data_IF_056752489113
#
_entry.id   IF_056752489113
#
_cell.length_a   1.000
_cell.length_b   1.000
_cell.length_c   1.000
_cell.angle_alpha   90.00
_cell.angle_beta   90.00
_cell.angle_gamma   90.00
#
_symmetry.space_group_name_H-M   'P 1'
#
loop_
_entity.id
_entity.type
_entity.pdbx_description
1 polymer ?
#
# COMPACT_ATOMS: atom_id res chain seq x y z
N UNK A 1 -12.14 61.43 6.35
CA UNK A 1 -11.93 60.72 5.55
C UNK A 1 -12.72 59.90 5.18
N UNK A 2 -13.10 59.88 3.62
CA UNK A 2 -14.41 59.42 3.12
C UNK A 2 -14.33 58.10 3.05
N UNK A 3 -15.33 57.51 3.18
CA UNK A 3 -15.76 56.01 3.10
C UNK A 3 -15.26 55.47 1.73
N UNK A 4 -15.16 55.41 0.68
CA UNK A 4 -14.31 55.34 -0.25
C UNK A 4 -12.88 54.80 -0.13
N UNK A 5 -12.07 55.34 0.67
CA UNK A 5 -10.50 55.38 0.89
C UNK A 5 -10.65 54.60 2.20
N UNK A 6 -11.25 53.92 3.35
CA UNK A 6 -11.56 53.00 3.74
C UNK A 6 -11.81 51.72 3.13
N UNK A 7 -12.87 51.52 2.15
CA UNK A 7 -13.46 50.62 1.64
C UNK A 7 -12.29 49.98 0.60
N UNK A 8 -11.58 51.26 0.06
CA UNK A 8 -10.31 50.45 -0.78
C UNK A 8 -9.21 50.12 0.09
N UNK A 9 -8.86 50.65 0.94
CA UNK A 9 -7.63 49.92 1.69
C UNK A 9 -8.41 48.71 2.43
N UNK A 10 -8.98 48.29 3.10
CA UNK A 10 -9.80 47.17 3.16
C UNK A 10 -9.45 46.01 1.96
N UNK A 11 -9.94 46.05 1.18
CA UNK A 11 -9.32 45.05 -0.20
C UNK A 11 -7.98 45.18 -0.52
N UNK A 12 -7.29 46.09 -0.77
CA UNK A 12 -5.61 46.10 -1.01
C UNK A 12 -5.22 45.35 0.43
N UNK A 13 -5.51 45.59 2.04
CA UNK A 13 -4.87 44.60 2.67
C UNK A 13 -5.33 43.10 2.53
N UNK A 14 -6.46 43.02 1.91
CA UNK A 14 -6.67 41.78 2.01
C UNK A 14 -6.14 41.15 0.58
N UNK A 15 -5.95 41.49 -0.20
CA UNK A 15 -5.59 41.05 -1.24
C UNK A 15 -3.90 40.82 -1.16
N UNK A 16 -3.53 41.87 -0.36
CA UNK A 16 -2.05 41.37 -0.13
C UNK A 16 -1.56 40.37 1.18
N UNK A 17 -2.38 40.51 2.22
CA UNK A 17 -2.17 39.11 3.45
C UNK A 17 -2.63 37.59 2.60
N UNK A 18 -3.44 37.54 1.33
CA UNK A 18 -4.02 36.36 0.84
C UNK A 18 -3.12 35.98 -0.59
N UNK A 19 -2.28 37.32 -0.90
CA UNK A 19 -0.89 37.01 -1.88
C UNK A 19 0.56 36.65 -0.93
N UNK A 20 0.73 37.10 0.22
CA UNK A 20 1.67 36.46 1.18
C UNK A 20 1.67 35.72 1.61
N UNK A 21 0.31 34.97 1.99
CA UNK A 21 0.14 33.43 2.45
C UNK A 21 0.14 32.62 0.93
N UNK A 22 -0.30 33.19 0.23
CA UNK A 22 0.39 31.98 -1.09
C UNK A 22 1.56 31.83 -1.23
N UNK A 23 2.20 33.17 -1.10
CA UNK A 23 3.86 32.75 -1.62
C UNK A 23 4.50 32.19 -0.47
N UNK A 24 3.94 32.16 0.66
CA UNK A 24 4.48 32.06 1.72
C UNK A 24 4.10 30.03 1.85
N UNK A 25 3.50 29.51 1.13
CA UNK A 25 2.96 28.84 0.93
C UNK A 25 3.43 28.05 -0.03
N UNK A 26 4.04 28.19 -1.21
CA UNK A 26 4.69 28.07 -2.09
C UNK A 26 6.15 28.02 -1.44
N UNK A 27 6.84 28.48 -0.69
CA UNK A 27 8.34 28.63 -0.15
C UNK A 27 8.29 26.92 0.60
N UNK A 28 7.26 26.54 1.40
CA UNK A 28 7.36 25.95 2.23
C UNK A 28 8.27 24.37 1.79
N UNK A 29 8.72 23.51 2.91
CA UNK A 29 9.36 22.44 1.88
C UNK A 29 9.54 21.59 3.38
N UNK A 30 9.77 20.33 3.06
CA UNK A 30 10.42 19.72 4.41
C UNK A 30 11.61 19.48 4.61
N UNK A 31 12.12 19.60 5.92
CA UNK A 31 12.92 19.56 6.21
C UNK A 31 13.85 18.05 6.15
N UNK A 32 14.46 17.97 4.51
CA UNK A 32 14.85 16.38 4.05
C UNK A 32 16.01 15.79 4.87
N UNK A 33 16.61 16.99 5.73
CA UNK A 33 17.93 16.00 6.52
C UNK A 33 17.27 15.71 7.66
N UNK A 34 15.97 15.96 8.17
CA UNK A 34 15.69 15.29 9.75
C UNK A 34 14.88 14.38 9.38
N UNK A 35 14.00 14.49 8.24
CA UNK A 35 12.99 13.59 7.42
C UNK A 35 14.59 12.28 7.27
N UNK A 36 15.59 12.44 6.53
CA UNK A 36 16.42 11.22 6.74
C UNK A 36 16.98 10.87 7.62
N UNK A 37 17.30 11.76 8.81
CA UNK A 37 17.33 11.07 10.12
C UNK A 37 16.98 10.61 10.66
N UNK A 38 15.40 10.63 10.77
CA UNK A 38 14.30 9.95 11.40
C UNK A 38 14.21 8.16 10.72
N UNK A 39 14.38 8.46 9.68
CA UNK A 39 14.36 6.76 8.73
C UNK A 39 15.38 6.47 9.11
N UNK A 40 16.80 6.81 9.27
CA UNK A 40 17.77 6.24 9.77
C UNK A 40 17.67 5.86 11.08
N UNK A 41 17.24 6.67 11.73
CA UNK A 41 16.70 6.09 13.45
C UNK A 41 16.19 5.39 13.67
N UNK A 42 14.46 5.21 12.94
CA UNK A 42 13.67 4.22 13.00
C UNK A 42 14.18 2.93 12.91
N UNK A 43 15.08 3.11 11.87
CA UNK A 43 16.04 1.63 11.12
C UNK A 43 16.69 0.61 12.17
N UNK A 44 16.96 1.48 13.38
CA UNK A 44 17.39 0.78 14.42
C UNK A 44 16.36 -0.23 15.23
N UNK A 45 15.44 0.25 15.14
CA UNK A 45 14.24 -0.82 15.91
C UNK A 45 14.34 -2.25 14.68
N UNK A 46 14.58 -3.37 14.74
CA UNK A 46 14.69 -4.33 13.84
C UNK A 46 16.13 -5.06 13.18
N UNK A 47 16.65 -4.01 13.20
CA UNK A 47 18.19 -4.39 12.98
C UNK A 47 18.94 -5.16 13.11
N UNK A 48 19.54 -6.48 12.20
CA UNK A 48 20.02 -7.47 12.87
C UNK A 48 21.91 -6.71 13.59
N UNK A 49 21.41 -7.60 14.78
CA UNK A 49 22.45 -7.16 15.49
C UNK A 49 24.52 -6.76 14.72
N UNK A 50 24.93 -6.05 15.75
CA UNK A 50 25.82 -5.37 14.39
C UNK A 50 26.22 -4.90 13.14
N UNK A 51 24.62 -5.24 12.55
CA UNK A 51 24.33 -4.42 11.08
C UNK A 51 24.59 -2.98 10.93
N UNK A 52 24.17 -2.47 10.03
CA UNK A 52 24.17 -0.97 9.66
C UNK A 52 23.02 -0.93 8.66
N UNK A 53 22.86 0.51 8.01
CA UNK A 53 21.32 0.61 7.63
C UNK A 53 21.15 -0.37 6.13
N UNK A 54 22.15 -0.58 5.64
CA UNK A 54 22.20 -1.77 4.40
C UNK A 54 21.97 -2.96 4.56
N UNK A 55 21.66 -3.16 5.85
CA UNK A 55 21.03 -4.64 6.36
C UNK A 55 19.75 -4.63 6.59
N UNK A 56 18.78 -3.87 6.55
CA UNK A 56 17.51 -3.46 6.65
C UNK A 56 16.94 -3.64 7.74
N UNK A 57 15.38 -4.04 7.91
CA UNK A 57 14.86 -4.48 9.46
C UNK A 57 13.71 -5.74 9.28
N UNK A 58 13.65 -6.37 10.46
CA UNK A 58 13.00 -7.03 10.62
C UNK A 58 12.15 -6.86 11.85
N UNK A 59 11.18 -5.78 11.92
CA UNK A 59 10.28 -4.81 12.55
C UNK A 59 8.91 -5.38 12.30
N UNK A 60 8.96 -6.85 12.87
CA UNK A 60 7.63 -7.19 12.06
C UNK A 60 6.71 -7.02 13.38
N UNK A 61 5.41 -6.93 12.67
CA UNK A 61 4.44 -6.56 14.10
C UNK A 61 4.00 -7.30 15.19
N UNK A 62 3.56 -6.87 15.92
CA UNK A 62 3.60 -6.77 17.66
C UNK A 62 4.96 -7.13 18.48
N UNK A 63 6.18 -7.85 17.69
CA UNK A 63 7.45 -7.50 18.07
C UNK A 63 8.01 -6.75 19.32
N UNK A 64 8.90 -7.32 19.87
CA UNK A 64 9.56 -6.04 20.60
C UNK A 64 10.31 -4.81 19.64
N UNK A 65 10.81 -5.02 18.82
CA UNK A 65 11.19 -4.08 17.68
C UNK A 65 10.16 -3.34 17.11
N UNK A 66 8.77 -3.77 17.05
CA UNK A 66 7.62 -2.79 16.78
C UNK A 66 7.18 -2.32 17.75
N UNK A 67 6.89 -2.76 19.02
CA UNK A 67 6.61 -1.66 19.87
C UNK A 67 8.04 -0.89 20.79
N UNK A 68 9.06 -0.80 19.75
CA UNK A 68 10.14 -0.02 20.38
C UNK A 68 10.72 1.16 19.29
N UNK A 69 9.76 0.57 18.12
CA UNK A 69 9.78 2.01 16.92
C UNK A 69 8.45 2.63 16.72
N UNK A 70 7.43 1.75 17.58
CA UNK A 70 6.27 2.73 17.71
C UNK A 70 6.60 3.59 19.05
N UNK A 71 7.14 3.57 19.94
CA UNK A 71 7.52 4.17 21.19
C UNK A 71 8.59 5.18 20.51
N UNK A 72 9.32 5.18 20.09
CA UNK A 72 9.95 6.26 19.05
C UNK A 72 9.18 6.89 18.42
N UNK A 73 8.77 6.45 17.32
CA UNK A 73 7.49 7.17 16.44
C UNK A 73 6.48 8.08 17.47
N UNK A 74 6.02 7.81 18.69
CA UNK A 74 5.41 8.10 19.27
C UNK A 74 6.34 9.66 20.12
N UNK A 75 6.84 9.11 20.37
CA UNK A 75 8.00 10.34 20.84
C UNK A 75 8.11 11.42 19.62
N UNK A 76 8.89 11.10 18.94
CA UNK A 76 8.85 12.33 17.94
C UNK A 76 7.48 12.97 17.51
N UNK A 77 5.96 12.36 17.60
CA UNK A 77 5.09 12.89 17.87
C UNK A 77 4.93 14.22 18.89
N UNK A 78 5.12 13.55 19.99
CA UNK A 78 4.93 14.76 20.93
C UNK A 78 5.86 15.41 21.09
N UNK A 79 7.20 15.41 20.75
CA UNK A 79 8.14 16.52 20.52
C UNK A 79 7.76 17.46 19.01
N UNK A 80 6.70 17.36 18.33
CA UNK A 80 6.68 18.15 17.61
C UNK A 80 5.43 18.49 18.26
N UNK A 81 5.21 18.69 19.78
CA UNK A 81 3.88 19.39 19.97
C UNK A 81 2.83 18.70 19.86
N UNK A 82 2.66 17.04 19.36
CA UNK A 82 1.43 16.58 19.16
C UNK A 82 0.68 15.59 19.68
N UNK A 83 -0.46 15.26 20.43
CA UNK A 83 -0.92 14.12 21.47
C UNK A 83 -1.21 13.03 20.76
N UNK A 84 -0.01 12.01 20.55
CA UNK A 84 -0.34 10.87 20.17
C UNK A 84 -1.82 9.41 20.84
N UNK A 85 -2.62 9.36 20.53
CA UNK A 85 -3.94 8.23 21.09
C UNK A 85 -3.44 6.87 20.22
N UNK A 86 -3.29 5.89 20.54
CA UNK A 86 -3.54 4.40 20.41
C UNK A 86 -5.00 3.88 20.08
N UNK A 87 -5.66 3.73 19.13
CA UNK A 87 -6.74 2.94 19.01
C UNK A 87 -7.10 1.80 19.45
N UNK A 88 -8.67 1.25 19.83
CA UNK A 88 -8.54 -0.16 20.27
C UNK A 88 -7.68 -1.29 19.44
N UNK A 89 -7.82 -0.84 17.93
CA UNK A 89 -7.33 -1.96 17.02
C UNK A 89 -5.72 -1.62 17.25
N UNK A 90 -5.33 -0.89 17.96
CA UNK A 90 -3.68 -0.28 18.21
C UNK A 90 -3.62 0.40 16.85
N UNK A 91 -3.79 1.02 16.08
CA UNK A 91 -3.42 2.02 15.09
C UNK A 91 -2.95 3.45 16.26
N UNK A 92 -1.30 4.01 15.74
CA UNK A 92 -1.61 5.59 16.41
C UNK A 92 -1.79 6.55 15.28
N UNK A 93 -2.69 7.18 15.93
CA UNK A 93 -3.26 8.72 15.42
C UNK A 93 -2.71 10.03 16.30
N UNK A 94 -2.13 10.93 15.59
CA UNK A 94 -2.33 12.43 15.81
C UNK A 94 -2.60 13.78 15.13
N UNK A 95 -3.74 13.95 16.14
CA UNK A 95 -4.32 15.35 15.39
C UNK A 95 -3.75 17.08 15.37
N UNK A 96 -3.33 17.41 14.52
CA UNK A 96 -3.66 18.56 14.72
C UNK A 96 -4.46 19.62 14.19
N UNK A 97 -5.08 20.69 14.85
CA UNK A 97 -6.34 21.61 14.55
C UNK A 97 -6.47 22.04 13.78
N UNK A 98 -7.73 22.08 12.50
CA UNK A 98 -7.68 23.43 11.58
C UNK A 98 -8.50 24.23 11.77
N UNK A 99 -8.77 25.22 11.10
CA UNK A 99 -9.37 26.36 11.25
C UNK A 99 -11.10 26.25 12.11
N UNK A 100 -11.67 24.87 11.23
CA UNK A 100 -12.72 24.54 11.31
C UNK A 100 -13.08 23.09 11.89
N UNK A 101 -13.58 23.01 12.98
CA UNK A 101 -13.56 21.72 13.73
C UNK A 101 -14.88 20.91 13.40
N UNK A 102 -16.19 21.56 12.28
CA UNK A 102 -16.56 20.72 11.83
C UNK A 102 -16.58 19.89 10.66
N UNK A 103 -15.25 20.22 9.93
CA UNK A 103 -14.65 19.49 8.58
C UNK A 103 -14.55 18.13 9.26
N UNK A 104 -14.88 17.05 8.02
CA UNK A 104 -13.60 15.94 8.23
C UNK A 104 -12.09 16.17 7.96
N UNK A 105 -11.36 15.57 9.11
CA UNK A 105 -10.10 15.47 8.71
C UNK A 105 -9.55 15.25 7.73
N UNK A 106 -7.77 15.83 6.99
CA UNK A 106 -7.71 15.13 6.12
C UNK A 106 -6.36 13.90 6.64
N UNK A 107 -6.91 12.86 6.53
CA UNK A 107 -6.14 11.28 7.04
C UNK A 107 -4.91 11.51 5.98
N UNK A 108 -3.85 11.07 6.85
CA UNK A 108 -2.74 11.04 6.14
C UNK A 108 -1.14 9.75 6.94
N UNK A 109 -1.11 9.17 5.86
CA UNK A 109 0.27 8.11 6.92
C UNK A 109 0.11 6.66 6.17
N UNK A 110 0.85 5.58 6.55
CA UNK A 110 1.09 4.52 6.23
C UNK A 110 1.44 3.39 7.65
N UNK A 111 2.30 2.45 7.54
CA UNK A 111 2.61 1.77 8.38
C UNK A 111 4.09 1.85 9.01
N UNK A 112 4.67 0.94 9.55
CA UNK A 112 5.90 0.91 10.65
C UNK A 112 6.63 -0.24 10.60
N UNK A 113 5.88 -1.25 10.71
CA UNK A 113 5.83 -3.00 10.77
C UNK A 113 6.83 -3.20 9.19
N UNK A 114 7.50 -4.13 9.26
CA UNK A 114 7.87 -4.93 8.33
C UNK A 114 7.88 -6.23 7.98
N UNK A 115 7.99 -7.05 6.50
CA UNK A 115 8.53 -8.57 6.35
C UNK A 115 9.73 -8.50 6.90
N UNK A 116 10.01 -10.01 7.34
CA UNK A 116 11.04 -10.46 7.97
C UNK A 116 12.48 -9.94 6.96
N UNK A 117 13.24 -9.30 7.22
CA UNK A 117 14.44 -8.92 6.72
C UNK A 117 14.21 -8.19 5.24
N UNK A 118 12.82 -6.97 5.63
CA UNK A 118 12.76 -6.03 4.82
C UNK A 118 13.55 -4.85 4.54
N UNK A 119 13.10 -3.69 3.63
CA UNK A 119 13.84 -2.38 4.01
C UNK A 119 13.08 -1.25 4.86
N UNK A 120 14.27 -0.42 4.54
CA UNK A 120 13.86 0.93 5.70
C UNK A 120 12.80 1.77 4.83
N UNK A 121 12.62 1.97 4.10
CA UNK A 121 11.64 2.88 3.11
C UNK A 121 10.27 2.03 3.41
N UNK A 122 9.81 0.61 2.98
CA UNK A 122 8.53 0.04 2.98
C UNK A 122 7.85 0.43 4.22
N UNK A 123 6.75 1.36 4.33
CA UNK A 123 5.86 1.94 5.28
C UNK A 123 6.44 3.22 5.60
N UNK A 124 7.88 3.37 6.09
CA UNK A 124 8.43 4.06 7.39
C UNK A 124 8.66 5.24 5.94
N UNK A 125 8.89 5.44 5.30
CA UNK A 125 8.91 6.62 4.28
C UNK A 125 7.51 7.81 4.50
N UNK A 126 6.48 6.98 4.54
CA UNK A 126 5.10 7.42 4.50
C UNK A 126 4.77 7.90 5.91
N UNK A 127 5.00 7.01 6.83
CA UNK A 127 4.78 7.38 8.20
C UNK A 127 5.54 8.85 8.97
N UNK A 128 7.04 8.83 8.30
CA UNK A 128 7.81 9.75 8.94
C UNK A 128 7.88 10.91 7.98
N UNK A 129 7.20 11.01 6.70
CA UNK A 129 6.96 12.37 5.97
C UNK A 129 5.56 13.20 6.23
N UNK A 130 4.83 12.05 6.70
CA UNK A 130 3.24 12.56 7.22
C UNK A 130 3.38 13.60 8.91
N UNK A 131 4.15 12.83 9.44
CA UNK A 131 4.84 13.86 10.78
C UNK A 131 5.84 15.39 10.22
N UNK A 132 6.72 14.97 9.50
CA UNK A 132 7.46 16.08 8.53
C UNK A 132 6.48 16.97 8.02
N UNK A 133 5.35 16.75 7.45
CA UNK A 133 4.37 17.55 6.38
C UNK A 133 3.69 18.61 8.16
N UNK A 134 3.08 18.18 8.92
CA UNK A 134 2.92 18.57 10.39
C UNK A 134 3.56 19.94 10.55
N UNK A 135 4.93 19.24 10.90
CA UNK A 135 6.04 20.28 11.71
C UNK A 135 6.40 21.27 10.47
N UNK A 136 6.56 21.23 9.20
CA UNK A 136 6.67 21.85 7.95
C UNK A 136 5.42 23.10 7.74
N UNK A 137 4.48 22.79 8.22
CA UNK A 137 3.10 23.28 8.49
C UNK A 137 3.13 24.87 9.43
N UNK A 138 3.46 24.23 10.70
CA UNK A 138 3.51 24.71 11.78
C UNK A 138 4.69 25.42 11.94
N UNK A 139 6.00 25.63 11.21
CA UNK A 139 7.39 26.11 11.61
C UNK A 139 7.27 26.87 10.66
N UNK A 140 6.15 27.24 9.07
CA UNK A 140 5.68 28.10 8.57
C UNK A 140 4.45 29.18 8.88
N UNK A 141 4.51 28.56 9.94
CA UNK A 141 2.79 29.08 10.52
C UNK A 141 1.67 29.12 9.49
N UNK A 142 1.52 28.21 8.80
CA UNK A 142 0.14 27.80 7.90
C UNK A 142 -0.72 26.83 8.25
N UNK A 143 -1.93 27.09 8.86
CA UNK A 143 -3.40 27.14 9.41
C UNK A 143 -4.04 26.51 8.22
N UNK A 144 -4.49 25.15 8.14
CA UNK A 144 -5.21 24.62 7.28
C UNK A 144 -6.96 24.40 7.85
N UNK A 145 -8.12 24.76 6.80
CA UNK A 145 -8.95 25.06 7.11
C UNK A 145 -9.87 23.19 8.07
N UNK A 146 -8.98 22.38 7.33
CA UNK A 146 -9.66 21.09 7.88
C UNK A 146 -8.64 21.00 9.18
N UNK A 147 -8.98 19.45 9.99
CA UNK A 147 -8.17 19.04 10.52
C UNK A 147 -7.17 18.41 10.06
N UNK A 148 -5.67 17.97 10.67
CA UNK A 148 -5.14 16.93 10.15
C UNK A 148 -5.12 15.80 10.94
N UNK A 149 -5.18 15.15 10.47
CA UNK A 149 -4.79 13.25 11.47
C UNK A 149 -3.96 12.98 10.58
N UNK A 150 -2.69 12.42 11.21
CA UNK A 150 -1.75 11.51 11.01
C UNK A 150 -1.87 10.40 11.44
N UNK A 151 -1.70 8.83 10.89
CA UNK A 151 -1.74 7.75 11.29
C UNK A 151 -0.27 7.21 10.76
N UNK A 152 -0.25 6.18 11.77
CA UNK A 152 0.91 4.91 11.65
C UNK A 152 -0.28 3.76 11.99
N UNK A 153 -0.72 2.78 10.84
CA UNK A 153 -1.46 1.60 10.46
C UNK A 153 -0.23 0.43 11.38
N UNK A 154 -1.01 -0.58 11.79
CA UNK A 154 -0.64 -1.45 13.10
C UNK A 154 -1.01 -2.69 11.83
N UNK A 155 0.03 -3.30 11.19
CA UNK A 155 0.31 -5.04 11.43
C UNK A 155 -0.65 -4.95 9.52
N UNK A 156 0.15 -4.12 8.58
CA UNK A 156 -0.27 -3.57 7.50
C UNK A 156 0.20 -4.80 6.76
N UNK A 157 1.59 -5.40 6.94
CA UNK A 157 2.54 -6.45 6.39
C UNK A 157 1.89 -7.98 6.41
N UNK A 158 1.54 -8.43 7.31
CA UNK A 158 0.42 -9.49 7.25
C UNK A 158 1.48 -10.73 7.59
N UNK A 159 2.43 -10.51 7.96
CA UNK A 159 3.64 -11.47 8.20
C UNK A 159 3.25 -12.76 9.52
N UNK A 160 2.76 -11.70 10.61
CA UNK A 160 2.30 -12.34 11.76
C UNK A 160 0.60 -12.67 10.93
N UNK A 161 0.51 -14.29 11.72
CA UNK A 161 -1.20 -14.10 11.44
C UNK A 161 -1.46 -14.21 9.69
N UNK A 162 -1.07 -14.45 8.85
CA UNK A 162 -0.88 -14.68 7.33
C UNK A 162 -1.83 -13.48 6.65
N UNK A 163 -2.32 -13.01 7.08
CA UNK A 163 -2.98 -11.52 6.38
C UNK A 163 -2.50 -10.04 6.72
N UNK A 164 -2.31 -9.55 5.71
CA UNK A 164 -2.13 -8.49 5.75
C UNK A 164 -3.22 -7.50 6.11
N UNK A 165 -3.15 -6.03 6.38
CA UNK A 165 -3.99 -4.80 6.74
C UNK A 165 -4.82 -5.01 7.87
N UNK A 166 -4.31 -5.73 9.31
CA UNK A 166 -5.14 -6.34 9.90
C UNK A 166 -5.71 -4.98 10.47
N UNK A 167 -5.40 -4.09 11.43
CA UNK A 167 -5.63 -2.94 11.94
C UNK A 167 -5.78 -1.94 10.76
N UNK A 168 -5.99 -1.69 9.46
CA UNK A 168 -6.50 -0.67 8.79
C UNK A 168 -7.85 -1.54 8.06
N UNK A 169 -8.05 -2.91 8.34
CA UNK A 169 -9.26 -3.82 7.98
C UNK A 169 -10.22 -3.41 8.98
N UNK A 170 -9.53 -3.61 10.63
CA UNK A 170 -10.83 -3.43 11.50
C UNK A 170 -11.23 -1.99 11.63
N UNK A 171 -10.60 -1.03 11.68
CA UNK A 171 -10.76 0.23 10.92
C UNK A 171 -11.54 0.34 9.88
N UNK A 172 -11.77 0.04 8.89
CA UNK A 172 -12.90 -0.34 7.66
C UNK A 172 -14.36 -1.25 8.19
N UNK A 173 -13.91 -1.60 9.40
CA UNK A 173 -15.12 -2.58 9.63
C UNK A 173 -14.90 -4.14 9.52
N UNK A 174 -14.13 -4.93 8.42
CA UNK A 174 -13.28 -5.85 8.17
C UNK A 174 -12.81 -7.11 9.08
N UNK A 175 -13.71 -6.93 10.27
CA UNK A 175 -13.19 -8.22 11.41
C UNK A 175 -14.29 -9.04 11.82
N UNK A 176 -13.85 -10.03 12.35
CA UNK A 176 -15.02 -11.07 13.24
C UNK A 176 -14.52 -11.73 14.04
N UNK A 177 -14.97 -12.30 15.35
CA UNK A 177 -14.42 -12.46 16.45
C UNK A 177 -13.43 -13.49 16.40
N UNK A 178 -13.69 -14.06 15.51
CA UNK A 178 -12.68 -15.73 14.97
C UNK A 178 -11.33 -14.89 14.72
N UNK A 179 -11.36 -14.07 13.94
CA UNK A 179 -9.98 -13.28 13.46
C UNK A 179 -9.21 -12.85 14.68
N UNK A 180 -9.71 -12.60 15.95
CA UNK A 180 -9.11 -12.15 17.38
C UNK A 180 -8.49 -13.29 17.76
N UNK A 181 -9.16 -15.00 17.68
CA UNK A 181 -8.46 -15.91 17.81
C UNK A 181 -7.86 -16.66 17.59
N UNK A 182 -7.21 -16.17 16.32
CA UNK A 182 -6.09 -16.89 15.57
C UNK A 182 -4.86 -16.36 16.15
N UNK A 183 -3.92 -17.82 16.33
CA UNK A 183 -2.80 -17.95 17.03
C UNK A 183 -2.09 -17.64 15.73
N UNK A 184 -0.68 -16.84 16.15
CA UNK A 184 0.33 -16.99 15.64
C UNK A 184 1.78 -16.69 16.69
N UNK A 185 2.67 -18.02 16.52
CA UNK A 185 3.89 -18.56 17.36
C UNK A 185 2.98 -18.48 19.03
N UNK A 186 2.44 -19.05 18.98
CA UNK A 186 1.84 -19.27 20.50
C UNK A 186 0.81 -17.80 20.81
N UNK A 187 0.82 -17.14 20.03
CA UNK A 187 -0.06 -15.60 20.44
C UNK A 187 -1.10 -15.55 20.18
N UNK A 188 -2.11 -15.11 20.63
CA UNK A 188 -3.54 -15.03 20.47
C UNK A 188 -3.42 -13.38 19.39
N UNK A 189 -4.18 -13.21 18.10
CA UNK A 189 -4.21 -11.72 17.98
C UNK A 189 -4.87 -10.96 19.27
N UNK A 190 -6.08 -11.25 19.83
CA UNK A 190 -5.74 -10.46 21.12
C UNK A 190 -5.05 -9.95 21.81
N UNK A 191 -4.11 -10.68 21.85
CA UNK A 191 -2.86 -10.36 23.61
C UNK A 191 -2.09 -9.54 22.32
N UNK A 192 -1.74 -10.18 20.82
CA UNK A 192 -1.09 -9.05 20.16
C UNK A 192 -1.29 -7.41 20.33
N UNK A 193 -2.47 -7.51 20.33
CA UNK A 193 -3.04 -5.80 19.69
C UNK A 193 -2.86 -5.21 21.16
N UNK A 194 -3.22 -5.94 22.60
CA UNK A 194 -3.13 -5.58 23.69
C UNK A 194 -1.97 -5.49 23.88
N UNK A 195 -0.75 -6.28 23.40
CA UNK A 195 0.78 -5.86 23.50
C UNK A 195 1.35 -4.60 22.89
N UNK A 196 0.46 -3.64 22.13
CA UNK A 196 1.11 -2.83 21.30
C UNK A 196 0.23 -1.36 21.28
N UNK A 197 -0.72 -1.86 22.82
CA UNK A 197 -1.64 -0.65 23.47
C UNK A 197 -2.94 -0.82 23.19
N UNK A 198 -3.53 -2.04 22.47
CA UNK A 198 -4.75 -1.52 21.88
C UNK A 198 -5.94 -2.22 22.59
N UNK A 199 -7.03 -2.23 22.63
CA UNK A 199 -8.13 -3.06 22.93
C UNK A 199 -9.22 -3.98 22.39
N UNK A 200 -8.62 -5.18 22.38
CA UNK A 200 -9.71 -6.28 21.36
C UNK A 200 -10.80 -6.07 22.20
N UNK A 201 -11.34 -5.79 23.26
CA UNK A 201 -12.46 -5.94 24.24
C UNK A 201 -13.42 -4.75 23.73
N UNK A 202 -12.77 -3.88 23.24
CA UNK A 202 -13.15 -2.47 22.32
C UNK A 202 -13.00 -2.91 20.80
N UNK A 203 -12.58 -3.80 20.22
CA UNK A 203 -12.48 -3.55 18.87
C UNK A 203 -13.31 -3.26 18.13
N UNK A 204 -14.35 -3.10 18.24
CA UNK A 204 -15.73 -2.26 16.84
C UNK A 204 -15.37 -0.77 17.33
N UNK A 205 -15.18 -0.29 18.32
CA UNK A 205 -14.88 1.37 18.63
C UNK A 205 -13.45 1.58 17.50
N UNK A 206 -12.70 0.81 17.53
CA UNK A 206 -11.75 1.71 16.52
C UNK A 206 -12.34 1.21 14.68
N UNK A 207 -13.61 1.25 14.37
CA UNK A 207 -14.34 1.47 13.08
C UNK A 207 -14.22 2.88 13.02
N UNK A 208 -13.80 2.84 11.85
CA UNK A 208 -14.55 4.28 11.66
C UNK A 208 -15.62 4.55 10.25
N UNK A 209 -16.46 5.51 10.73
CA UNK A 209 -17.60 5.76 9.77
C UNK A 209 -17.03 6.32 8.38
N UNK A 210 -17.68 5.88 7.20
CA UNK A 210 -17.75 6.30 6.03
C UNK A 210 -18.25 7.66 5.89
N UNK A 211 -16.99 8.53 5.62
CA UNK A 211 -16.71 9.71 5.41
C UNK A 211 -16.49 10.45 6.80
N UNK A 212 -15.91 10.33 7.53
CA UNK A 212 -14.91 10.29 8.51
C UNK A 212 -13.77 10.94 8.21
N UNK A 213 -13.65 11.20 6.98
CA UNK A 213 -12.34 11.84 6.46
C UNK A 213 -12.78 12.52 5.41
N UNK A 214 -12.12 13.41 4.99
CA UNK A 214 -12.69 14.56 3.79
C UNK A 214 -11.49 13.80 2.49
N UNK A 215 -10.47 13.30 2.90
CA UNK A 215 -9.61 12.08 2.03
C UNK A 215 -8.28 11.32 2.70
N UNK A 216 -8.11 10.06 2.12
CA UNK A 216 -6.93 9.71 3.15
C UNK A 216 -5.58 9.73 1.49
N UNK A 217 -4.37 10.37 2.35
CA UNK A 217 -3.46 10.42 1.53
C UNK A 217 -2.48 9.43 2.15
N UNK A 218 -1.61 8.71 1.71
CA UNK A 218 -0.59 7.31 1.73
C UNK A 218 0.80 7.88 0.78
N UNK A 219 1.76 8.55 1.12
CA UNK A 219 3.02 8.44 0.32
C UNK A 219 3.78 7.08 0.94
N UNK A 220 3.98 6.31 -0.77
CA UNK A 220 4.84 5.23 -0.89
C UNK A 220 5.96 5.29 -1.47
N UNK A 221 6.55 4.28 -1.28
CA UNK A 221 7.67 4.12 -2.39
C UNK A 221 6.93 2.92 -3.33
N UNK A 222 7.26 3.19 -5.26
CA UNK A 222 6.81 2.08 -5.71
C UNK A 222 6.31 0.74 -5.70
N UNK A 223 7.52 0.09 -4.88
CA UNK A 223 7.86 -0.73 -4.30
C UNK A 223 8.37 -2.12 -5.96
N UNK A 224 8.35 -1.21 -6.98
CA UNK A 224 8.21 -1.70 -8.77
C UNK A 224 8.92 -0.87 -9.52
N UNK A 225 10.09 -0.92 -10.56
CA UNK A 225 11.24 -0.32 -11.37
C UNK A 225 10.85 0.90 -12.22
N UNK A 226 9.42 0.73 -12.25
CA UNK A 226 8.79 1.73 -13.44
C UNK A 226 9.11 3.06 -13.48
N UNK A 227 9.19 3.57 -12.27
CA UNK A 227 9.54 5.30 -11.98
C UNK A 227 10.88 5.37 -12.49
N UNK A 228 11.71 4.79 -11.93
CA UNK A 228 12.88 4.69 -11.88
C UNK A 228 13.42 4.47 -13.48
N UNK A 229 12.75 3.65 -13.60
CA UNK A 229 13.48 3.05 -15.69
C UNK A 229 12.62 4.07 -16.26
N UNK A 230 11.88 5.05 -16.25
CA UNK A 230 11.24 5.76 -16.95
C UNK A 230 11.65 7.16 -16.29
N UNK A 231 12.87 7.89 -15.56
CA UNK A 231 13.10 8.62 -15.13
C UNK A 231 12.35 9.54 -14.24
N UNK A 232 10.92 9.22 -13.85
CA UNK A 232 9.78 10.00 -13.65
C UNK A 232 9.55 10.16 -11.94
N UNK A 233 9.84 11.46 -11.05
CA UNK A 233 10.32 11.36 -9.47
C UNK A 233 8.82 10.87 -9.17
N UNK A 234 7.44 11.54 -9.48
CA UNK A 234 6.35 10.71 -8.37
C UNK A 234 5.62 10.22 -9.66
N UNK A 235 4.73 8.65 -9.01
CA UNK A 235 3.57 8.02 -9.22
C UNK A 235 2.65 8.96 -8.26
N UNK A 236 1.15 8.82 -9.50
CA UNK A 236 0.25 9.06 -8.71
C UNK A 236 -0.89 7.82 -8.91
N UNK A 237 -0.81 7.32 -8.27
CA UNK A 237 -1.34 5.87 -7.92
C UNK A 237 -3.18 5.86 -8.50
N UNK A 238 -3.22 4.93 -9.55
CA UNK A 238 -4.44 5.17 -10.05
C UNK A 238 -5.36 4.08 -9.14
N UNK A 239 -5.23 2.71 -8.50
CA UNK A 239 -5.84 2.40 -7.36
C UNK A 239 -4.96 0.88 -6.88
N UNK A 240 -5.47 0.55 -6.26
CA UNK A 240 -4.10 -1.08 -6.16
C UNK A 240 -5.50 -1.89 -6.84
N UNK A 241 -4.36 -2.62 -7.76
CA UNK A 241 -5.25 -4.22 -8.02
C UNK A 241 -5.83 -5.22 -7.78
N UNK A 242 -6.57 -5.22 -8.40
CA UNK A 242 -7.68 -6.61 -8.03
C UNK A 242 -6.78 -7.95 -8.23
N UNK A 243 -7.03 -9.10 -7.23
CA UNK A 243 -6.00 -10.07 -7.19
C UNK A 243 -7.09 -11.59 -7.36
N UNK A 244 -7.24 -12.11 -8.08
CA UNK A 244 -7.68 -13.40 -8.32
C UNK A 244 -6.49 -14.47 -8.29
N UNK A 245 -6.94 -15.51 -7.34
CA UNK A 245 -6.04 -16.60 -6.95
C UNK A 245 -6.80 -18.00 -7.25
N UNK A 246 -6.26 -18.95 -8.04
CA UNK A 246 -6.48 -19.97 -8.41
C UNK A 246 -5.89 -21.15 -8.19
N UNK A 247 -6.51 -22.45 -7.75
CA UNK A 247 -5.43 -23.84 -8.04
C UNK A 247 -5.78 -24.38 -8.80
N UNK A 248 -4.95 -24.95 -9.88
CA UNK A 248 -5.05 -25.54 -10.79
C UNK A 248 -4.56 -26.82 -10.77
N UNK A 249 -5.63 -28.18 -11.01
CA UNK A 249 -5.05 -29.32 -10.47
C UNK A 249 -5.28 -30.23 -12.05
N UNK A 250 -4.24 -31.03 -12.78
CA UNK A 250 -3.91 -31.66 -13.58
C UNK A 250 -3.76 -33.05 -13.14
N UNK A 251 -4.62 -33.96 -13.82
CA UNK A 251 -4.61 -35.29 -13.78
C UNK A 251 -4.39 -36.31 -14.52
N UNK A 252 -3.33 -36.95 -14.86
CA UNK A 252 -2.41 -37.84 -15.87
C UNK A 252 -2.85 -39.44 -15.18
N UNK A 253 -1.54 -39.81 -15.78
CA UNK A 253 -1.63 -41.63 -15.61
C UNK A 253 -0.06 -41.64 -14.86
N UNK A 254 0.52 -41.71 -14.02
CA UNK A 254 1.64 -42.58 -13.26
C UNK A 254 1.97 -43.74 -14.43
N UNK A 255 2.71 -43.72 -14.64
CA UNK A 255 4.11 -44.66 -15.15
C UNK A 255 5.14 -44.80 -15.40
N UNK A 256 6.09 -45.85 -15.57
CA UNK A 256 7.01 -46.11 -15.85
C UNK A 256 8.20 -45.23 -17.31
N UNK A 257 8.37 -44.48 -17.11
CA UNK A 257 9.34 -43.59 -17.92
C UNK A 257 10.25 -44.17 -19.19
N UNK A 258 10.30 -45.40 -18.66
CA UNK A 258 11.33 -46.00 -20.10
C UNK A 258 10.48 -47.15 -20.54
N UNK A 259 9.69 -47.52 -20.29
CA UNK A 259 8.78 -48.38 -20.77
C UNK A 259 6.94 -48.13 -21.51
N UNK A 260 7.14 -47.04 -21.13
CA UNK A 260 5.77 -46.38 -21.73
C UNK A 260 6.08 -45.27 -22.91
N UNK A 261 5.23 -45.91 -24.36
CA UNK A 261 5.66 -45.13 -25.59
C UNK A 261 4.72 -43.62 -25.22
N UNK A 262 5.79 -42.98 -26.08
CA UNK A 262 5.05 -40.97 -25.77
C UNK A 262 3.74 -41.01 -26.18
N UNK A 263 3.24 -42.19 -27.22
CA UNK A 263 1.63 -41.60 -27.97
C UNK A 263 0.97 -42.21 -26.64
N UNK A 264 0.92 -42.78 -26.02
CA UNK A 264 0.35 -43.71 -24.87
C UNK A 264 0.18 -43.09 -23.41
N UNK A 265 1.19 -42.06 -23.20
CA UNK A 265 1.34 -41.04 -22.13
C UNK A 265 0.15 -40.20 -21.62
N UNK A 266 0.10 -39.95 -20.32
CA UNK A 266 -1.25 -39.17 -20.12
C UNK A 266 -0.36 -38.31 -18.95
N UNK A 267 0.67 -37.42 -19.12
CA UNK A 267 2.09 -36.84 -18.79
C UNK A 267 1.05 -35.78 -18.24
N UNK A 268 1.39 -35.21 -16.71
CA UNK A 268 0.41 -34.20 -16.04
C UNK A 268 1.40 -33.58 -15.77
N UNK A 269 2.66 -33.42 -16.04
CA UNK A 269 3.80 -32.20 -15.53
C UNK A 269 3.63 -31.76 -17.16
N UNK A 270 3.79 -32.55 -18.28
CA UNK A 270 4.16 -31.74 -19.69
C UNK A 270 2.45 -30.70 -19.49
N UNK A 271 1.65 -31.27 -19.09
CA UNK A 271 0.41 -30.16 -19.29
C UNK A 271 0.23 -29.28 -18.24
N UNK A 272 1.24 -29.15 -17.18
CA UNK A 272 1.08 -28.04 -16.54
C UNK A 272 1.84 -27.06 -16.79
N UNK A 273 3.34 -27.14 -17.56
CA UNK A 273 4.54 -26.94 -18.53
C UNK A 273 3.36 -25.86 -19.15
N UNK A 274 2.93 -26.48 -19.89
CA UNK A 274 2.08 -25.99 -21.68
C UNK A 274 1.13 -24.96 -20.71
N UNK A 275 0.33 -25.11 -19.62
CA UNK A 275 -0.54 -24.28 -18.83
C UNK A 275 0.12 -23.04 -18.47
N UNK A 276 1.56 -23.44 -17.90
CA UNK A 276 1.99 -22.43 -17.26
C UNK A 276 2.66 -21.11 -18.24
N UNK A 277 3.10 -22.11 -19.11
CA UNK A 277 2.92 -20.71 -20.95
C UNK A 277 1.67 -20.12 -21.63
N UNK A 278 0.63 -20.80 -21.24
CA UNK A 278 -0.38 -20.25 -21.42
C UNK A 278 -1.22 -19.23 -20.57
N UNK A 279 -0.68 -19.28 -19.86
CA UNK A 279 -1.05 -18.18 -18.65
C UNK A 279 0.06 -17.03 -18.45
N UNK A 280 1.05 -17.29 -19.10
CA UNK A 280 1.82 -15.86 -19.53
C UNK A 280 1.54 -15.14 -21.04
N UNK A 281 1.25 -16.39 -21.54
CA UNK A 281 0.50 -15.50 -22.95
C UNK A 281 -0.82 -15.11 -22.58
N UNK A 282 -1.84 -15.42 -21.90
CA UNK A 282 -3.23 -14.43 -21.72
C UNK A 282 -2.68 -13.59 -21.36
N UNK A 283 -1.58 -13.34 -20.18
CA UNK A 283 -1.12 -11.85 -19.63
C UNK A 283 -0.69 -11.23 -20.60
N UNK A 284 -0.08 -11.56 -21.03
CA UNK A 284 0.90 -10.58 -22.34
C UNK A 284 -0.07 -10.38 -23.58
N UNK A 285 -0.89 -10.85 -24.23
CA UNK A 285 -1.16 -10.41 -25.04
C UNK A 285 -2.90 -9.90 -24.60
N UNK A 286 -2.84 -9.15 -23.46
CA UNK A 286 -3.82 -8.48 -22.82
C UNK A 286 -3.23 -7.40 -23.06
N UNK A 287 -3.76 -5.80 -23.31
CA UNK A 287 -3.30 -4.74 -23.01
C UNK A 287 -2.75 -4.21 -22.26
N UNK A 288 -2.09 -3.55 -21.42
CA UNK A 288 -2.42 -2.69 -20.21
C UNK A 288 -1.04 -2.98 -19.26
N UNK A 289 -1.13 -3.33 -17.80
CA UNK A 289 -0.01 -3.31 -17.34
C UNK A 289 -0.62 -4.77 -16.24
N UNK A 290 -1.32 -5.22 -16.13
CA UNK A 290 -1.79 -6.34 -15.82
C UNK A 290 -0.61 -7.28 -15.72
N UNK A 291 -0.71 -8.33 -14.57
CA UNK A 291 0.48 -9.45 -14.04
C UNK A 291 -0.21 -10.64 -14.44
N UNK A 292 0.20 -11.79 -14.51
CA UNK A 292 -0.41 -12.95 -13.61
C UNK A 292 1.22 -13.97 -13.94
N UNK A 293 0.73 -14.44 -12.92
CA UNK A 293 1.96 -15.73 -12.18
C UNK A 293 1.85 -17.12 -11.73
N UNK A 294 2.99 -17.95 -12.42
CA UNK A 294 2.29 -19.45 -11.98
C UNK A 294 3.96 -19.40 -10.89
N UNK A 295 3.46 -18.98 -9.69
CA UNK A 295 4.24 -18.86 -8.09
C UNK A 295 4.78 -20.54 -8.14
N UNK A 296 3.92 -21.46 -7.74
CA UNK A 296 4.20 -23.23 -7.43
C UNK A 296 3.21 -24.10 -8.15
N UNK A 297 4.55 -24.93 -8.11
CA UNK A 297 4.13 -26.39 -9.05
C UNK A 297 4.14 -27.61 -8.00
N UNK A 298 3.32 -28.33 -7.87
CA UNK A 298 3.46 -29.34 -6.83
C UNK A 298 3.31 -30.31 -8.18
N UNK A 299 4.23 -31.58 -8.25
CA UNK A 299 4.24 -32.19 -8.71
C UNK A 299 3.81 -34.34 -8.17
N UNK A 300 3.38 -34.78 -8.58
CA UNK A 300 3.49 -36.23 -7.70
C UNK A 300 3.58 -37.56 -8.70
N UNK A 301 4.37 -38.59 -8.96
CA UNK A 301 5.47 -38.59 -7.56
C UNK A 301 6.69 -37.99 -7.62
N UNK A 302 6.85 -36.93 -8.21
CA UNK A 302 8.12 -36.35 -8.71
C UNK A 302 9.66 -36.87 -8.86
N UNK A 303 9.54 -38.43 -9.63
CA UNK A 303 10.67 -39.57 -9.41
C UNK A 303 10.85 -39.13 -10.99
N UNK A 304 12.25 -39.17 -11.35
CA UNK A 304 13.02 -39.14 -12.48
C UNK A 304 12.52 -40.01 -13.52
N UNK A 305 12.12 -41.61 -12.82
CA UNK A 305 12.05 -42.48 -13.78
C UNK A 305 10.62 -42.66 -14.00
N UNK A 306 9.93 -41.89 -13.20
CA UNK A 306 8.07 -42.07 -13.64
C UNK A 306 7.29 -40.85 -13.92
N UNK A 307 6.67 -41.17 -15.47
CA UNK A 307 5.53 -40.05 -15.58
C UNK A 307 5.33 -39.61 -14.70
N UNK A 308 4.69 -38.47 -14.38
CA UNK A 308 3.69 -37.75 -13.37
C UNK A 308 2.41 -37.99 -13.62
N UNK A 309 1.74 -38.20 -12.76
CA UNK A 309 0.32 -38.89 -12.91
C UNK A 309 -0.55 -37.44 -12.39
N UNK A 310 -0.15 -36.11 -11.63
CA UNK A 310 -0.57 -35.01 -11.08
C UNK A 310 0.46 -34.04 -10.92
N UNK A 311 -0.40 -32.89 -11.57
CA UNK A 311 0.24 -31.81 -10.62
C UNK A 311 -0.01 -30.64 -10.25
N UNK A 312 0.00 -29.70 -9.42
CA UNK A 312 -0.63 -28.87 -8.96
C UNK A 312 -0.05 -27.48 -8.58
N UNK A 313 -1.12 -26.69 -9.49
CA UNK A 313 -0.39 -25.09 -9.58
C UNK A 313 -0.95 -24.18 -9.07
N UNK A 314 -0.25 -23.32 -8.37
CA UNK A 314 -1.21 -21.84 -8.52
C UNK A 314 -1.11 -20.64 -9.29
N UNK A 315 -2.25 -19.93 -9.80
CA UNK A 315 -2.21 -19.22 -10.77
C UNK A 315 -3.10 -17.64 -10.10
N UNK A 316 -1.86 -16.84 -10.10
CA UNK A 316 -2.68 -15.26 -9.49
C UNK A 316 -2.27 -14.48 -10.74
N UNK A 317 -3.70 -13.90 -10.82
CA UNK A 317 -3.72 -12.48 -11.73
C UNK A 317 -4.34 -11.56 -11.04
N UNK A 318 -3.82 -10.37 -11.63
CA UNK A 318 -3.91 -8.93 -11.25
C UNK A 318 -3.76 -7.92 -12.17
N UNK A 319 -4.83 -7.11 -11.79
CA UNK A 319 -4.88 -5.65 -12.68
C UNK A 319 -6.17 -4.73 -12.54
N UNK A 320 -5.99 -3.21 -12.69
CA UNK A 320 -7.11 -2.53 -12.02
C UNK A 320 -8.58 -3.33 -12.28
N UNK A 321 -8.52 -3.53 -13.51
CA UNK A 321 -9.96 -3.63 -13.85
C UNK A 321 -10.38 -5.91 -13.90
N UNK A 322 -11.46 -5.96 -12.87
CA UNK A 322 -11.96 -7.24 -12.79
C UNK A 322 -12.39 -7.76 -13.74
N UNK A 323 -13.03 -6.92 -15.28
CA UNK A 323 -13.07 -7.47 -16.05
C UNK A 323 -11.92 -8.54 -16.76
N UNK A 324 -11.34 -7.56 -16.55
CA UNK A 324 -9.75 -8.07 -17.84
C UNK A 324 -8.77 -9.21 -17.11
N UNK A 325 -9.16 -9.49 -15.53
CA UNK A 325 -9.04 -10.76 -14.77
C UNK A 325 -9.82 -11.85 -15.35
N UNK A 326 -11.39 -11.76 -15.61
CA UNK A 326 -12.29 -12.74 -15.78
C UNK A 326 -11.81 -12.87 -17.64
N UNK A 327 -11.70 -12.13 -18.29
CA UNK A 327 -11.00 -12.26 -19.42
C UNK A 327 -10.07 -12.89 -19.90
N UNK A 328 -8.70 -12.86 -18.53
CA UNK A 328 -7.68 -13.77 -18.94
C UNK A 328 -7.82 -14.93 -18.45
N UNK A 329 -8.44 -15.12 -17.14
CA UNK A 329 -9.17 -16.24 -16.84
C UNK A 329 -9.76 -17.24 -18.06
N UNK A 330 -10.91 -16.90 -18.86
CA UNK A 330 -11.35 -17.04 -19.69
C UNK A 330 -10.44 -17.97 -21.00
N UNK A 331 -9.85 -16.92 -21.08
CA UNK A 331 -8.56 -17.45 -22.00
C UNK A 331 -7.80 -18.32 -21.73
N UNK A 332 -7.23 -18.48 -20.05
CA UNK A 332 -6.79 -19.71 -19.97
C UNK A 332 -7.47 -20.91 -19.56
N UNK A 333 -8.48 -20.98 -19.25
CA UNK A 333 -9.67 -22.28 -19.82
C UNK A 333 -9.65 -22.70 -20.68
N UNK A 334 -9.74 -21.79 -21.32
CA UNK A 334 -9.98 -22.38 -23.17
C UNK A 334 -8.42 -22.74 -24.07
N UNK A 335 -7.32 -21.98 -23.21
CA UNK A 335 -6.13 -22.94 -23.60
C UNK A 335 -6.41 -24.39 -22.97
N UNK A 336 -6.44 -24.14 -21.56
CA UNK A 336 -6.53 -24.81 -20.75
C UNK A 336 -7.08 -27.02 -21.14
N UNK A 337 -8.38 -26.52 -22.03
CA UNK A 337 -8.89 -27.44 -22.77
C UNK A 337 -8.49 -27.97 -23.93
N UNK A 338 -7.52 -26.92 -24.81
CA UNK A 338 -6.88 -27.53 -25.63
C UNK A 338 -5.51 -28.49 -25.12
N UNK A 339 -5.02 -27.87 -24.26
CA UNK A 339 -4.01 -28.70 -23.62
C UNK A 339 -4.06 -30.27 -23.21
N UNK A 340 -5.24 -30.07 -22.49
CA UNK A 340 -5.87 -31.80 -21.97
C UNK A 340 -6.88 -32.33 -22.76
N UNK A 341 -6.76 -32.02 -24.02
CA UNK A 341 -7.02 -33.02 -25.10
C UNK A 341 -6.05 -33.35 -25.88
N UNK A 342 -4.67 -32.76 -26.02
CA UNK A 342 -3.41 -33.00 -26.29
C UNK A 342 -2.88 -33.66 -25.54
N UNK A 343 -2.47 -33.69 -24.61
CA UNK A 343 -2.11 -34.50 -23.23
C UNK A 343 -2.65 -35.56 -22.97
N UNK A 344 -4.11 -35.79 -23.17
CA UNK A 344 -4.88 -36.80 -22.74
C UNK A 344 -4.94 -36.99 -21.34
N UNK A 345 -4.80 -35.75 -20.80
CA UNK A 345 -5.12 -35.31 -18.87
C UNK A 345 -6.45 -34.64 -18.98
N UNK A 346 -6.68 -34.34 -17.84
CA UNK A 346 -7.87 -33.07 -17.35
C UNK A 346 -6.97 -32.49 -16.44
N UNK A 347 -7.75 -30.86 -16.42
CA UNK A 347 -6.99 -30.06 -16.10
C UNK A 347 -8.24 -29.33 -15.32
N UNK A 348 -8.61 -29.03 -13.74
CA UNK A 348 -9.45 -28.54 -13.26
C UNK A 348 -9.11 -26.99 -12.26
N UNK A 349 -10.23 -26.11 -12.34
CA UNK A 349 -9.71 -24.88 -11.62
C UNK A 349 -10.53 -24.67 -10.21
N UNK A 350 -9.77 -24.06 -9.45
CA UNK A 350 -10.75 -23.34 -8.11
C UNK A 350 -10.55 -21.88 -7.62
N UNK A 351 -11.28 -21.18 -7.94
CA UNK A 351 -10.70 -19.97 -7.23
C UNK A 351 -10.85 -19.98 -5.63
N UNK A 352 -9.64 -19.56 -5.45
CA UNK A 352 -8.88 -19.99 -3.58
C UNK A 352 -9.38 -18.64 -3.48
N UNK A 353 -8.68 -17.52 -3.79
CA UNK A 353 -9.42 -15.86 -3.35
C UNK A 353 -9.19 -14.70 -4.59
N UNK A 354 -10.04 -14.08 -3.75
CA UNK A 354 -10.39 -12.87 -4.68
C UNK A 354 -10.67 -11.87 -4.37
N UNK A 355 -9.93 -10.65 -4.43
CA UNK A 355 -9.94 -8.98 -3.51
C UNK A 355 -10.30 -8.11 -4.86
N UNK A 356 -11.56 -7.46 -3.91
CA UNK A 356 -11.59 -6.42 -5.07
C UNK A 356 -10.55 -5.21 -5.38
N UNK A 357 -10.43 -4.14 -6.80
CA UNK A 357 -9.60 -3.18 -6.85
C UNK A 357 -10.14 -2.15 -5.85
N UNK A 358 -9.08 -1.43 -4.90
CA UNK A 358 -9.07 -0.47 -5.02
C UNK A 358 -9.07 0.87 -5.49
N UNK A 359 -9.64 1.56 -6.17
CA UNK A 359 -9.53 2.67 -7.24
C UNK A 359 -9.11 4.34 -6.58
N UNK A 360 -8.26 4.88 -6.85
CA UNK A 360 -8.03 6.37 -6.58
C UNK A 360 -8.97 7.11 -6.79
N UNK A 361 -9.10 7.70 -6.10
CA UNK A 361 -10.47 9.51 -6.20
C UNK A 361 -9.86 9.63 -7.51
N UNK A 362 -10.79 10.38 -8.26
CA UNK A 362 -9.82 11.48 -9.42
C UNK A 362 -9.66 12.38 -8.64
N UNK A 363 -10.05 13.28 -8.24
CA UNK A 363 -10.34 14.21 -7.39
C UNK A 363 -8.82 14.49 -6.44
N UNK A 364 -8.73 13.42 -5.64
CA UNK A 364 -7.57 13.41 -4.82
C UNK A 364 -6.46 13.16 -6.01
N UNK A 365 -6.05 12.14 -7.14
CA UNK A 365 -5.17 12.22 -8.04
C UNK A 365 -4.76 13.53 -8.55
N UNK A 366 -5.62 14.02 -9.33
CA UNK A 366 -5.99 15.61 -9.80
C UNK A 366 -5.36 16.54 -8.35
N UNK A 367 -5.85 16.39 -7.16
CA UNK A 367 -4.82 17.19 -6.38
C UNK A 367 -3.24 17.02 -5.43
N UNK A 368 -2.49 15.47 -6.11
CA UNK A 368 -1.70 15.22 -6.50
C UNK A 368 -1.08 15.72 -7.42
N UNK A 369 -1.71 15.55 -8.67
CA UNK A 369 -0.80 16.19 -9.77
C UNK A 369 -0.33 17.80 -9.86
N UNK A 370 -1.56 18.81 -9.54
CA UNK A 370 -1.07 19.89 -9.26
C UNK A 370 0.09 19.81 -8.23
N UNK A 371 0.00 19.47 -6.99
CA UNK A 371 1.02 19.42 -6.18
C UNK A 371 2.36 19.04 -6.45
N UNK A 372 2.65 17.86 -7.58
CA UNK A 372 4.00 17.60 -8.14
C UNK A 372 4.27 18.65 -8.70
N UNK A 373 3.00 19.39 -9.82
CA UNK A 373 3.12 20.31 -10.89
C UNK A 373 3.49 22.01 -10.18
N UNK A 374 3.70 22.21 -9.12
CA UNK A 374 3.90 23.12 -8.22
C UNK A 374 5.04 23.19 -7.67
N UNK A 375 5.62 22.02 -7.71
CA UNK A 375 7.28 21.54 -7.05
C UNK A 375 8.02 21.56 -8.66
N UNK A 376 7.20 21.62 -9.67
CA UNK A 376 7.74 21.33 -10.92
C UNK A 376 8.69 20.04 -11.41
N UNK A 377 8.12 19.43 -10.76
CA UNK A 377 8.19 17.78 -10.79
C UNK A 377 7.23 17.22 -12.13
N UNK A 378 7.86 16.48 -12.97
CA UNK A 378 6.77 15.64 -13.53
C UNK A 378 6.50 14.24 -13.07
N UNK A 379 4.81 13.75 -13.12
CA UNK A 379 4.93 12.93 -12.71
C UNK A 379 3.58 11.90 -13.76
N UNK A 380 3.84 10.65 -13.11
CA UNK A 380 3.00 9.46 -14.16
C UNK A 380 1.64 8.87 -13.47
N UNK A 381 0.54 8.22 -13.93
CA UNK A 381 -0.27 7.61 -13.58
C UNK A 381 0.11 5.99 -13.61
N UNK A 382 0.12 5.40 -12.56
CA UNK A 382 0.33 4.02 -12.57
C UNK A 382 -0.20 3.19 -11.85
N UNK A 383 -0.91 2.10 -11.66
CA UNK A 383 -1.15 1.26 -10.78
C UNK A 383 -0.64 0.99 -9.32
N UNK A 384 -0.84 0.96 -8.19
CA UNK A 384 0.13 -0.24 -7.25
C UNK A 384 -0.47 -1.59 -7.53
N UNK A 385 0.51 -2.18 -7.42
CA UNK A 385 0.52 -3.50 -7.97
C UNK A 385 0.86 -4.38 -6.35
N UNK A 386 0.63 -3.81 -5.19
CA UNK A 386 1.29 -4.33 -4.06
C UNK A 386 0.04 -3.70 -3.04
N UNK A 387 -0.93 -4.37 -1.99
CA UNK A 387 -1.68 -4.08 -1.00
C UNK A 387 -0.65 -2.86 -0.66
N UNK A 388 -1.90 -1.85 0.21
CA UNK A 388 -1.73 -0.82 1.14
C UNK A 388 -3.25 -0.67 2.05
N UNK A 389 -2.40 0.43 3.17
CA UNK A 389 -3.81 0.69 3.74
C UNK A 389 -4.66 1.33 3.36
N UNK A 390 -4.30 2.13 2.35
CA UNK A 390 -5.08 2.54 1.36
C UNK A 390 -6.76 1.76 0.63
N UNK A 391 -6.12 0.28 0.54
CA UNK A 391 -7.33 -0.02 0.20
C UNK A 391 -8.58 -0.12 0.95
N UNK A 392 -7.98 -0.30 2.11
CA UNK A 392 -8.97 -0.22 3.18
C UNK A 392 -9.91 1.32 3.37
N UNK A 393 -9.21 2.37 3.48
CA UNK A 393 -9.62 3.81 3.03
C UNK A 393 -10.33 3.87 2.14
N UNK A 394 -10.07 3.27 1.05
CA UNK A 394 -11.33 3.37 -0.44
C UNK A 394 -12.26 3.00 0.06
N UNK A 395 -13.09 1.90 1.21
CA UNK A 395 -14.06 1.53 1.41
C UNK A 395 -15.01 2.88 1.86
N UNK A 396 -14.24 3.71 2.82
CA UNK A 396 -14.36 4.71 4.27
C UNK A 396 -14.43 6.19 3.33
N UNK A 397 -13.86 6.62 2.22
CA UNK A 397 -13.89 7.41 1.61
C UNK A 397 -12.48 7.78 0.53
N UNK A 398 -12.65 9.16 0.07
CA UNK A 398 -11.73 9.38 -1.21
C UNK A 398 -10.10 9.17 -0.70
N UNK A 399 -9.34 8.25 -1.51
CA UNK A 399 -8.58 8.04 -1.55
C UNK A 399 -7.38 8.15 -2.75
N UNK A 400 -5.92 8.85 -2.49
CA UNK A 400 -4.86 8.42 -3.04
C UNK A 400 -3.76 8.33 -2.69
N UNK A 401 -2.53 7.67 -3.36
CA UNK A 401 -1.21 7.72 -3.37
C UNK A 401 0.02 7.91 -3.99
N UNK A 402 0.72 8.69 -3.40
CA UNK A 402 1.93 9.05 -3.96
C UNK A 402 3.28 7.80 -4.22
N UNK A 403 3.78 7.20 -5.36
CA UNK A 403 4.68 7.06 -5.28
C UNK A 403 6.24 7.58 -5.52
N UNK A 404 7.22 7.10 -4.82
CA UNK A 404 8.09 7.82 -5.33
C UNK A 404 9.36 6.12 -5.89
N UNK A 405 9.97 6.63 -6.96
CA UNK A 405 11.07 5.30 -7.40
C UNK A 405 11.94 4.68 -6.78
N UNK A 406 11.97 2.96 -6.50
CA UNK A 406 12.53 2.40 -5.63
C UNK A 406 13.83 2.15 -7.16
N UNK A 407 14.58 1.58 -6.44
CA UNK A 407 16.26 1.43 -6.88
C UNK A 407 16.08 0.03 -7.36
N UNK A 408 16.14 -0.39 -8.68
CA UNK A 408 15.99 -1.72 -9.32
C UNK A 408 14.64 -2.08 -9.53
N UNK A 409 13.50 -1.53 -8.60
CA UNK A 409 12.71 -2.12 -8.27
C UNK A 409 12.80 -3.20 -7.62
N UNK A 410 13.48 -2.86 -6.10
CA UNK A 410 13.32 -4.14 -5.23
C UNK A 410 12.62 -3.57 -4.21
N UNK A 411 12.32 -4.56 -3.39
CA UNK A 411 11.32 -4.06 -2.06
C UNK A 411 10.77 -5.37 -1.57
N UNK A 412 10.85 -5.16 -0.10
CA UNK A 412 10.74 -6.37 1.24
C UNK A 412 12.15 -7.53 1.07
N UNK A 413 13.03 -6.25 0.95
CA UNK A 413 14.50 -6.95 0.84
C UNK A 413 15.43 -5.82 1.82
N UNK A 414 16.51 -6.46 2.01
CA UNK A 414 17.79 -5.34 2.99
C UNK A 414 18.11 -4.28 1.88
N UNK A 415 18.37 -4.85 0.38
CA UNK A 415 18.35 -4.07 -0.71
C UNK A 415 17.44 -3.03 -1.14
N UNK A 416 16.45 -3.39 -0.70
CA UNK A 416 15.53 -1.72 -0.88
C UNK A 416 16.05 -0.72 -1.01
N UNK A 417 15.89 0.47 -1.88
CA UNK A 417 16.88 1.75 -1.67
C UNK A 417 15.52 2.41 -2.40
N UNK A 418 15.50 3.59 -1.71
CA UNK A 418 15.17 5.00 -2.70
C UNK A 418 16.31 6.26 -2.44
N UNK A 419 16.44 6.99 -3.99
CA UNK A 419 16.93 7.77 -3.33
C UNK A 419 16.76 9.03 -2.28
N UNK A 420 17.40 9.39 -1.55
CA UNK A 420 16.82 10.75 -0.52
C UNK A 420 16.36 12.09 -1.21
N UNK A 421 16.77 11.96 -2.52
CA UNK A 421 16.06 12.71 -2.83
C UNK A 421 14.92 13.48 -3.51
N UNK A 422 14.41 11.70 -3.75
CA UNK A 422 13.14 11.05 -4.04
C UNK A 422 12.51 11.17 -3.07
N UNK A 423 12.83 10.58 -2.32
CA UNK A 423 12.44 10.87 -0.75
C UNK A 423 11.68 11.70 -0.20
N UNK A 424 12.63 12.86 -0.59
CA UNK A 424 12.21 14.68 -0.06
C UNK A 424 11.13 15.19 -1.36
N UNK A 425 11.22 14.82 -2.31
CA UNK A 425 10.40 15.04 -2.94
C UNK A 425 9.16 14.66 -3.04
N UNK A 426 8.74 13.08 -2.46
CA UNK A 426 7.67 12.44 -2.44
C UNK A 426 6.92 13.18 -1.11
N UNK A 427 7.99 13.16 0.20
CA UNK A 427 7.50 14.21 1.19
C UNK A 427 7.01 15.74 0.44
N UNK A 428 7.73 16.38 0.03
CA UNK A 428 7.32 17.98 -0.62
C UNK A 428 6.31 17.42 -1.18
N UNK A 429 6.06 16.82 -2.36
CA UNK A 429 4.60 15.87 -2.89
C UNK A 429 3.71 16.10 -2.19
N UNK A 430 3.64 14.68 -1.16
CA UNK A 430 2.53 14.66 0.16
C UNK A 430 1.94 16.03 0.81
N UNK A 431 3.03 17.06 1.03
CA UNK A 431 2.58 18.17 1.79
C UNK A 431 1.99 19.35 1.19
N UNK A 432 2.43 18.83 -0.39
CA UNK A 432 1.33 19.90 -1.31
C UNK A 432 -0.09 19.52 -1.49
N UNK A 433 -0.22 17.99 -2.19
CA UNK A 433 -1.02 17.79 -1.55
C UNK A 433 -2.32 18.01 -0.62
N UNK A 434 -1.67 17.73 0.89
CA UNK A 434 -2.48 18.16 2.06
C UNK A 434 -3.01 19.69 1.77
N UNK A 435 -2.36 20.12 1.04
CA UNK A 435 -2.47 22.01 1.05
C UNK A 435 -4.10 21.99 -0.24
N UNK A 436 -3.41 21.64 -1.12
CA UNK A 436 -4.50 21.14 -2.17
C UNK A 436 -5.85 20.58 -1.70
N UNK A 437 -5.91 19.70 -1.36
CA UNK A 437 -7.23 19.11 -0.74
C UNK A 437 -7.64 19.62 0.69
N UNK A 438 -7.20 20.48 0.99
CA UNK A 438 -7.51 21.28 2.15
C UNK A 438 -8.76 22.80 1.34
N UNK A 439 -8.01 23.31 0.34
CA UNK A 439 -9.01 23.85 -0.83
C UNK A 439 -10.44 23.72 -1.52
N UNK A 440 -10.14 22.35 -1.24
CA UNK A 440 -11.58 21.75 -1.95
C UNK A 440 -12.90 22.06 -1.02
N UNK A 441 -14.04 21.90 -1.44
CA UNK A 441 -14.62 21.45 -1.01
C UNK A 441 -15.27 19.97 -0.61
N UNK A 442 -15.84 19.64 1.04
CA UNK A 442 -15.95 18.45 1.06
C UNK A 442 -16.65 17.45 0.12
N UNK A 443 -15.32 16.54 -0.54
CA UNK A 443 -15.48 15.82 -1.75
C UNK A 443 -16.59 14.95 -1.19
N UNK A 444 -17.53 14.78 -2.97
CA UNK A 444 -18.79 14.27 -2.90
C UNK A 444 -18.15 12.96 -3.08
N UNK A 445 -18.11 11.91 -1.61
CA UNK A 445 -18.09 10.11 -2.17
C UNK A 445 -19.55 10.07 -2.75
N UNK A 446 -19.56 8.73 -3.06
CA UNK A 446 -20.30 7.73 -3.69
C UNK A 446 -21.56 8.28 -4.85
N UNK A 447 -20.46 7.96 -6.00
CA UNK A 447 -21.40 7.48 -7.24
C UNK A 447 -21.33 5.82 -6.90
N UNK A 448 -22.03 5.43 -6.61
CA UNK A 448 -22.49 3.74 -6.10
C UNK A 448 -22.20 3.19 -8.06
#
# INVERSE_FOLDING_TARGET
MSRRTFLRGLSAASLGAATGLRLRAQGVRIAARTLRERIEALSIFGRPAGGTFADGVSRIAYSDADVEGRRYVMGLMRAAGLQPRIDPAGNIFAKRAGGDATLPPILFGSHIDSVPSGGNFDGDLGSLSALAAIEALDAAGIHTRHPLEMVVWAHEEGFAFGRGLACSRIAAGDVTPADLDEVWNGMRRADAIRRIGGNPDRIAEARRAKGSHHCYLELHIEQGGTLERTGIPIGVVEGIVAIDKYDAVVTGFANHAGTTPIAERHDALLAAAHLTVAVRDAVTRTPGRQVGTVGHIEVTPNSPNVIPGLAQLSIELRDLSPQKLVTMMDDIRARAREIAASTQTTIEFKKTMGAAPAVASPEVQAGIERAAQSLDLTSSRLPSGAGHDAQMMALLGPMGMIFVPSIGGISHSPKELTHWDDCARGADVLLRAILEMDKEPPLRSFRL
#
